data_IF_752929447077
#
_entry.id   IF_752929447077
#
_cell.length_a   1.000
_cell.length_b   1.000
_cell.length_c   1.000
_cell.angle_alpha   90.00
_cell.angle_beta   90.00
_cell.angle_gamma   90.00
#
_symmetry.space_group_name_H-M   'P 1'
#
loop_
_entity.id
_entity.type
_entity.pdbx_description
1 polymer ?
#
# COMPACT_ATOMS: atom_id res chain seq x y z
N UNK A 1 0.27 8.33 42.44
CA UNK A 1 0.37 8.15 40.51
C UNK A 1 1.89 7.65 40.80
N UNK A 2 2.64 7.03 41.58
CA UNK A 2 4.06 6.72 41.38
C UNK A 2 4.53 5.09 40.99
N UNK A 3 3.36 4.44 41.92
CA UNK A 3 4.24 3.32 41.91
C UNK A 3 3.41 2.35 40.33
N UNK A 4 2.58 2.95 39.64
CA UNK A 4 2.00 2.52 38.80
C UNK A 4 2.91 2.81 37.25
N UNK A 5 3.40 4.21 37.56
CA UNK A 5 4.20 4.34 36.49
C UNK A 5 5.79 3.61 36.56
N UNK A 6 5.81 3.22 37.73
CA UNK A 6 6.69 2.82 38.14
C UNK A 6 7.10 1.01 37.11
N UNK A 7 5.65 0.52 37.52
CA UNK A 7 5.96 -0.70 36.67
C UNK A 7 5.68 -0.85 35.55
N UNK A 8 5.22 0.49 34.93
CA UNK A 8 5.13 0.62 33.60
C UNK A 8 6.26 1.20 32.95
N UNK A 9 7.28 1.39 33.60
CA UNK A 9 8.14 2.27 32.98
C UNK A 9 9.16 1.46 32.72
N UNK A 10 9.70 0.40 33.55
CA UNK A 10 10.58 -0.94 34.15
C UNK A 10 11.64 -0.22 34.96
N UNK A 11 12.66 -0.62 35.28
CA UNK A 11 14.22 -0.09 35.89
C UNK A 11 14.89 1.15 35.21
N UNK A 12 15.26 2.12 35.68
CA UNK A 12 16.00 3.04 35.31
C UNK A 12 17.03 2.42 34.82
N UNK A 13 17.37 2.76 33.58
CA UNK A 13 18.66 2.49 33.44
C UNK A 13 19.85 3.71 32.99
N UNK A 14 20.99 3.58 34.16
CA UNK A 14 22.18 4.51 34.54
C UNK A 14 22.57 3.87 33.98
N UNK A 15 23.10 4.32 32.42
CA UNK A 15 24.36 4.22 31.70
C UNK A 15 24.23 5.42 30.60
N UNK A 16 25.53 5.63 30.20
CA UNK A 16 25.99 6.60 29.60
C UNK A 16 25.91 6.94 28.49
N UNK A 17 25.60 8.04 27.65
CA UNK A 17 25.27 7.97 25.80
C UNK A 17 26.38 7.30 25.07
N UNK A 18 27.76 7.47 25.79
CA UNK A 18 28.97 6.85 25.13
C UNK A 18 28.20 4.94 25.34
N UNK A 19 28.08 4.21 26.04
CA UNK A 19 27.91 2.64 26.16
C UNK A 19 26.65 2.81 25.41
N UNK A 20 25.26 3.52 25.97
CA UNK A 20 24.62 2.93 24.73
C UNK A 20 24.00 3.58 23.50
N UNK A 21 24.48 4.71 23.63
CA UNK A 21 24.05 5.72 22.01
C UNK A 21 24.84 5.29 21.04
N UNK A 22 26.10 6.02 21.57
CA UNK A 22 27.46 6.35 20.46
C UNK A 22 28.64 5.57 20.82
N UNK A 23 28.55 4.32 21.21
CA UNK A 23 29.98 3.35 21.34
C UNK A 23 31.47 3.35 20.59
N UNK A 24 31.03 4.29 19.50
CA UNK A 24 31.90 4.47 18.59
C UNK A 24 32.44 5.96 18.29
N UNK A 25 31.75 7.07 19.21
CA UNK A 25 32.74 8.19 19.34
C UNK A 25 32.19 8.52 21.13
N UNK A 26 33.31 9.30 21.72
CA UNK A 26 32.81 9.66 22.65
C UNK A 26 32.27 11.13 23.19
N UNK A 27 32.22 11.65 22.05
CA UNK A 27 31.27 13.04 22.42
C UNK A 27 29.81 12.86 21.87
N UNK A 28 28.76 13.19 22.45
CA UNK A 28 27.41 13.39 21.66
C UNK A 28 27.54 14.47 20.26
N UNK A 29 28.01 15.57 20.56
CA UNK A 29 28.14 16.31 19.23
C UNK A 29 28.85 16.00 18.15
N UNK A 30 30.02 15.41 17.78
CA UNK A 30 30.70 14.19 16.79
C UNK A 30 29.50 13.22 16.28
N UNK A 31 29.08 12.29 17.05
CA UNK A 31 28.22 11.33 16.65
C UNK A 31 26.82 11.84 16.10
N UNK A 32 26.20 12.91 16.26
CA UNK A 32 24.84 13.57 16.07
C UNK A 32 25.63 14.26 14.17
N UNK A 33 26.65 14.90 14.93
CA UNK A 33 27.13 15.46 13.47
C UNK A 33 27.24 14.27 11.88
N UNK A 34 28.12 13.28 12.97
CA UNK A 34 28.45 12.28 11.68
C UNK A 34 27.29 11.84 11.02
N UNK A 35 26.22 11.39 12.27
CA UNK A 35 25.15 10.70 12.09
C UNK A 35 24.15 11.66 10.97
N UNK A 36 24.02 12.75 10.72
CA UNK A 36 23.37 13.97 10.05
C UNK A 36 24.33 14.14 8.96
N UNK A 37 25.45 14.12 8.75
CA UNK A 37 26.15 14.22 7.35
C UNK A 37 25.52 13.17 6.32
N UNK A 38 26.03 11.69 7.02
CA UNK A 38 25.62 10.59 6.31
C UNK A 38 23.95 10.46 5.92
N UNK A 39 22.95 10.50 6.85
CA UNK A 39 21.63 11.13 6.71
C UNK A 39 20.92 11.70 5.18
N UNK A 40 21.98 12.74 5.28
CA UNK A 40 21.85 14.05 4.04
C UNK A 40 22.54 13.25 2.70
N UNK A 41 23.38 12.74 2.47
CA UNK A 41 23.60 12.01 1.16
C UNK A 41 22.68 10.86 1.12
N UNK A 42 22.35 10.07 2.09
CA UNK A 42 21.56 8.66 1.96
C UNK A 42 20.19 8.79 1.43
N UNK A 43 19.73 9.97 2.00
CA UNK A 43 18.34 10.78 2.24
C UNK A 43 18.52 11.98 0.45
N UNK A 44 18.97 12.07 -0.19
CA UNK A 44 19.34 13.03 -1.43
C UNK A 44 18.97 11.73 -2.35
N UNK A 45 19.60 10.51 -1.72
CA UNK A 45 20.21 9.12 -2.98
C UNK A 45 18.65 8.95 -2.79
N UNK A 46 17.65 8.38 -1.50
CA UNK A 46 16.51 8.37 -1.83
C UNK A 46 15.28 8.93 -2.86
N UNK A 47 15.35 10.09 -2.11
CA UNK A 47 14.13 11.26 -3.20
C UNK A 47 14.82 11.34 -4.32
N UNK A 48 16.19 11.93 -4.98
CA UNK A 48 16.77 11.98 -5.56
C UNK A 48 15.85 10.56 -7.36
N UNK A 49 16.10 9.86 -6.61
CA UNK A 49 15.64 8.32 -7.23
C UNK A 49 14.26 8.06 -7.49
N UNK A 50 13.18 8.37 -6.18
CA UNK A 50 12.26 8.52 -6.12
C UNK A 50 11.43 9.88 -6.73
N UNK A 51 11.81 10.70 -6.91
CA UNK A 51 11.26 11.62 -7.56
C UNK A 51 11.74 11.78 -9.22
N UNK A 52 13.32 11.38 -9.73
CA UNK A 52 13.17 11.11 -11.05
C UNK A 52 12.57 9.61 -11.80
N UNK A 53 11.99 8.82 -10.74
CA UNK A 53 11.34 7.91 -11.19
C UNK A 53 9.93 8.45 -11.66
N UNK A 54 9.14 9.17 -10.57
CA UNK A 54 8.20 10.13 -11.01
C UNK A 54 8.37 10.86 -12.47
N UNK A 55 9.18 11.67 -12.36
CA UNK A 55 9.33 12.44 -13.74
C UNK A 55 9.34 11.55 -14.94
N UNK A 56 10.28 10.32 -15.27
CA UNK A 56 10.20 9.17 -16.09
C UNK A 56 8.64 8.78 -16.38
N UNK A 57 7.69 8.43 -15.14
CA UNK A 57 6.66 8.12 -14.85
C UNK A 57 5.74 9.01 -16.25
N UNK A 58 5.98 9.96 -16.00
CA UNK A 58 5.31 11.66 -16.54
C UNK A 58 4.92 10.84 -18.46
N UNK A 59 6.33 10.37 -18.28
CA UNK A 59 6.52 10.18 -20.55
C UNK A 59 6.42 11.52 -20.94
N UNK A 60 6.69 12.84 -20.20
CA UNK A 60 6.87 13.60 -21.15
C UNK A 60 7.53 14.41 -20.55
N UNK A 61 8.77 15.01 -22.03
CA UNK A 61 9.60 16.25 -21.43
C UNK A 61 9.24 17.09 -20.30
N UNK A 62 10.07 17.15 -19.51
CA UNK A 62 10.09 18.17 -18.20
C UNK A 62 10.05 19.63 -18.68
N UNK A 63 9.20 20.43 -17.97
CA UNK A 63 9.40 21.63 -18.17
C UNK A 63 10.43 22.35 -17.02
N UNK A 64 10.35 23.59 -17.71
CA UNK A 64 11.74 24.30 -16.48
C UNK A 64 11.00 24.68 -14.96
N UNK A 65 9.84 24.27 -15.17
CA UNK A 65 9.05 24.54 -13.53
C UNK A 65 9.00 23.33 -12.98
N UNK A 66 8.80 21.90 -14.00
CA UNK A 66 8.40 20.88 -13.52
C UNK A 66 9.89 20.38 -13.08
N UNK A 67 11.46 20.92 -13.31
CA UNK A 67 12.04 20.59 -12.98
C UNK A 67 12.71 21.43 -11.42
N UNK A 68 11.73 22.68 -11.67
CA UNK A 68 12.51 23.20 -10.32
C UNK A 68 11.58 23.19 -9.28
N UNK A 69 10.11 22.22 -9.44
CA UNK A 69 9.53 21.68 -8.17
C UNK A 69 9.75 20.52 -8.37
N UNK A 70 10.16 19.91 -8.72
CA UNK A 70 11.25 18.32 -8.72
C UNK A 70 12.22 18.31 -7.65
N UNK A 71 13.34 19.52 -7.94
CA UNK A 71 14.61 20.03 -7.19
C UNK A 71 13.90 21.04 -5.93
N UNK A 72 12.93 21.11 -5.95
CA UNK A 72 12.44 22.00 -3.95
C UNK A 72 11.72 20.88 -3.73
N UNK A 73 10.85 19.62 -3.97
CA UNK A 73 10.71 18.41 -3.55
C UNK A 73 11.84 17.95 -2.81
N UNK A 74 12.73 17.53 -3.59
CA UNK A 74 14.02 16.73 -3.43
C UNK A 74 14.45 17.58 -2.05
N UNK A 75 15.04 18.54 -2.32
CA UNK A 75 15.63 19.53 -0.86
C UNK A 75 15.07 19.12 -0.06
N UNK A 76 13.72 19.50 0.00
CA UNK A 76 12.60 19.57 1.60
C UNK A 76 12.33 18.29 2.19
N UNK A 77 12.40 17.39 0.98
CA UNK A 77 12.07 15.38 1.31
C UNK A 77 13.40 15.08 1.83
N UNK A 78 14.46 15.66 1.39
CA UNK A 78 15.89 15.55 2.16
C UNK A 78 15.83 16.43 3.37
N UNK A 79 15.88 17.59 3.59
CA UNK A 79 15.56 17.99 4.89
C UNK A 79 14.76 17.48 5.51
N UNK A 80 13.92 17.08 5.90
CA UNK A 80 12.38 15.80 6.37
C UNK A 80 13.52 14.89 6.79
N UNK A 81 13.82 13.90 6.36
CA UNK A 81 14.23 12.92 6.27
C UNK A 81 15.57 13.05 7.27
N UNK A 82 16.44 14.24 6.88
CA UNK A 82 18.17 14.11 7.36
C UNK A 82 17.37 14.53 9.04
N UNK A 83 16.69 15.30 9.14
CA UNK A 83 16.12 16.39 10.18
C UNK A 83 15.45 14.75 10.95
N UNK A 84 14.73 14.21 11.00
CA UNK A 84 14.40 13.02 11.78
C UNK A 84 15.62 11.84 12.45
N UNK A 85 16.81 11.45 11.57
CA UNK A 85 18.16 10.72 11.81
C UNK A 85 18.75 11.67 13.02
N UNK A 86 18.66 12.95 12.35
CA UNK A 86 19.55 14.20 13.44
C UNK A 86 18.81 14.55 14.42
N UNK A 87 17.53 14.43 14.68
CA UNK A 87 16.69 15.04 15.83
C UNK A 87 16.56 14.02 16.71
N UNK A 88 16.57 12.64 16.31
CA UNK A 88 16.21 11.62 17.14
C UNK A 88 17.65 11.40 18.02
N UNK A 89 18.74 11.80 17.09
CA UNK A 89 19.98 11.44 18.32
C UNK A 89 20.18 12.09 18.71
N UNK A 90 19.65 13.80 18.49
CA UNK A 90 19.84 15.15 19.32
C UNK A 90 18.81 14.84 20.51
N UNK A 91 17.85 14.56 20.31
CA UNK A 91 17.01 14.21 21.58
C UNK A 91 17.28 12.90 22.20
N UNK A 92 18.17 11.71 21.79
CA UNK A 92 18.05 10.83 22.50
C UNK A 92 18.94 11.30 23.86
N UNK A 93 20.10 11.72 23.21
CA UNK A 93 21.18 12.08 24.17
C UNK A 93 21.06 13.84 25.00
N UNK A 94 19.89 14.40 24.64
CA UNK A 94 19.52 15.82 25.31
C UNK A 94 18.45 15.29 26.60
N UNK A 95 17.75 14.42 26.03
CA UNK A 95 16.36 13.60 27.19
C UNK A 95 17.60 13.08 28.15
N UNK A 96 18.50 12.29 27.81
CA UNK A 96 19.43 11.52 28.84
C UNK A 96 20.14 12.58 30.05
N UNK A 97 20.79 13.69 29.03
CA UNK A 97 21.12 14.50 30.10
C UNK A 97 20.45 15.53 30.98
N UNK A 98 19.16 15.58 30.31
CA UNK A 98 17.84 15.87 31.33
C UNK A 98 17.69 15.60 32.54
N UNK A 99 17.13 13.97 32.20
CA UNK A 99 16.75 13.31 33.05
C UNK A 99 17.80 12.77 34.01
N UNK A 100 18.98 12.57 34.05
CA UNK A 100 20.14 11.43 34.60
C UNK A 100 19.69 10.26 34.41
N UNK A 101 18.85 9.36 33.89
CA UNK A 101 18.65 7.78 33.37
C UNK A 101 17.87 7.55 32.11
N UNK A 102 17.60 6.39 31.75
CA UNK A 102 17.14 5.68 30.42
C UNK A 102 15.99 4.87 30.88
N UNK A 103 15.07 5.45 30.57
CA UNK A 103 13.77 4.35 31.01
C UNK A 103 13.05 3.86 29.90
N UNK A 104 12.32 2.96 29.64
CA UNK A 104 11.63 2.43 28.41
C UNK A 104 11.22 3.13 27.46
N UNK A 105 10.65 4.36 27.76
CA UNK A 105 9.88 5.30 26.81
C UNK A 105 10.46 6.25 26.70
N UNK A 106 12.16 6.73 27.37
CA UNK A 106 13.18 7.85 26.53
C UNK A 106 14.64 6.69 26.24
N UNK A 107 14.69 5.73 26.24
CA UNK A 107 15.38 4.80 25.45
C UNK A 107 15.23 4.91 23.80
N UNK A 108 13.77 5.12 23.48
CA UNK A 108 13.58 5.54 21.92
C UNK A 108 12.38 6.25 21.70
N UNK A 109 11.32 5.67 22.31
CA UNK A 109 10.30 6.06 21.36
C UNK A 109 9.79 8.05 21.84
N UNK A 110 10.31 8.52 23.11
CA UNK A 110 10.23 9.80 23.14
C UNK A 110 11.01 10.44 22.32
N UNK A 111 12.39 10.19 22.36
CA UNK A 111 13.10 11.08 21.60
C UNK A 111 12.75 10.62 19.76
N UNK A 112 12.09 9.49 19.42
CA UNK A 112 11.75 9.72 18.18
C UNK A 112 10.30 10.27 18.39
N UNK A 113 9.79 10.09 18.85
CA UNK A 113 8.30 10.85 18.59
C UNK A 113 8.62 12.58 18.81
N UNK A 114 9.16 13.29 20.04
CA UNK A 114 10.27 14.57 19.26
C UNK A 114 10.78 15.23 18.26
N UNK A 115 11.56 14.05 17.89
CA UNK A 115 12.39 14.30 16.43
C UNK A 115 11.14 14.27 15.39
N UNK A 116 10.13 13.36 15.27
CA UNK A 116 8.95 13.17 14.19
C UNK A 116 8.04 14.79 14.11
N UNK A 117 7.84 15.08 15.91
CA UNK A 117 7.03 16.83 15.73
C UNK A 117 7.88 17.41 14.91
N UNK A 118 8.81 17.95 14.96
CA UNK A 118 9.68 18.89 14.10
C UNK A 118 9.90 18.34 12.72
N UNK A 119 10.52 16.91 12.57
CA UNK A 119 10.72 16.61 11.03
C UNK A 119 9.10 16.80 10.26
N UNK A 120 8.06 16.25 10.53
CA UNK A 120 6.40 16.23 9.84
C UNK A 120 6.56 17.99 9.51
N UNK A 121 6.81 18.81 10.15
CA UNK A 121 6.32 20.38 10.03
C UNK A 121 7.30 20.43 8.68
N UNK A 122 8.63 19.85 8.60
CA UNK A 122 9.63 20.88 7.49
C UNK A 122 8.83 19.69 6.29
N UNK A 123 8.18 18.83 6.16
CA UNK A 123 7.59 17.93 5.27
C UNK A 123 6.40 18.49 4.73
N UNK A 124 6.07 18.85 2.97
CA UNK A 124 5.32 19.14 2.25
C UNK A 124 3.84 18.76 2.88
N UNK A 125 2.71 19.76 3.46
CA UNK A 125 1.35 19.11 3.56
C UNK A 125 0.96 18.31 2.79
N UNK A 126 1.00 18.42 1.65
CA UNK A 126 0.39 16.83 0.60
C UNK A 126 0.67 15.73 0.42
N UNK A 127 2.11 15.54 1.44
CA UNK A 127 2.88 14.42 1.40
C UNK A 127 2.30 13.73 2.82
N UNK A 128 1.86 14.26 3.59
CA UNK A 128 2.10 14.13 5.45
C UNK A 128 0.85 12.87 5.37
N UNK A 129 -0.39 13.21 5.29
CA UNK A 129 -1.43 11.57 4.78
C UNK A 129 -1.05 10.74 4.46
N UNK A 130 -0.05 10.67 3.37
CA UNK A 130 0.46 9.27 2.65
C UNK A 130 1.33 9.07 3.41
N UNK A 131 3.03 9.41 4.19
CA UNK A 131 3.64 9.35 5.09
C UNK A 131 2.69 8.77 6.35
N UNK A 132 2.12 9.49 6.73
CA UNK A 132 1.05 9.18 7.83
C UNK A 132 0.59 7.56 7.58
N UNK A 133 0.06 6.99 6.74
CA UNK A 133 -0.73 6.31 6.21
C UNK A 133 0.23 5.01 6.15
N UNK A 134 1.81 5.32 5.49
CA UNK A 134 2.64 4.67 5.52
C UNK A 134 3.35 3.78 6.63
N UNK A 135 3.72 4.83 7.77
CA UNK A 135 4.22 4.51 8.87
C UNK A 135 3.10 3.71 9.45
N UNK A 136 1.88 4.49 10.06
CA UNK A 136 1.21 4.09 10.71
C UNK A 136 0.70 2.11 10.06
N UNK A 137 0.78 1.98 9.10
CA UNK A 137 0.30 0.75 8.24
C UNK A 137 1.43 -0.22 9.52
N UNK A 138 2.80 0.44 9.28
CA UNK A 138 3.89 -0.82 9.57
C UNK A 138 4.35 -0.49 11.21
N UNK A 139 3.62 0.34 11.84
CA UNK A 139 3.45 0.32 13.01
C UNK A 139 2.34 -0.62 13.14
N UNK A 140 1.22 -0.96 13.23
CA UNK A 140 0.04 -1.78 13.42
C UNK A 140 0.54 -2.88 13.48
N UNK A 141 1.64 -3.52 12.32
CA UNK A 141 2.10 -4.76 11.87
C UNK A 141 3.12 -5.32 13.23
N UNK A 142 3.55 -4.13 13.52
CA UNK A 142 4.53 -4.53 14.46
C UNK A 142 4.14 -4.28 16.04
N UNK A 143 2.93 -3.65 16.41
CA UNK A 143 2.16 -3.74 17.26
C UNK A 143 1.68 -5.00 17.52
N UNK A 144 0.79 -5.94 16.95
CA UNK A 144 0.45 -7.08 16.34
C UNK A 144 1.41 -7.93 16.79
N UNK A 145 2.61 -7.89 15.95
CA UNK A 145 3.97 -9.06 16.21
C UNK A 145 4.46 -9.05 17.62
N UNK A 146 4.48 -7.60 17.96
CA UNK A 146 4.72 -7.93 19.45
C UNK A 146 3.59 -7.93 20.45
N UNK A 147 2.50 -8.19 20.25
CA UNK A 147 1.45 -8.49 21.07
C UNK A 147 1.37 -9.92 20.88
N UNK A 148 1.50 -10.57 19.23
CA UNK A 148 1.82 -12.22 19.35
C UNK A 148 3.06 -13.02 19.90
N UNK A 149 3.86 -12.03 20.08
CA UNK A 149 5.11 -12.37 20.60
C UNK A 149 4.95 -12.55 22.42
N UNK A 150 4.60 -11.65 23.01
CA UNK A 150 4.03 -11.81 24.00
C UNK A 150 2.80 -12.49 24.82
N UNK A 151 2.53 -13.75 23.50
CA UNK A 151 0.81 -14.44 23.83
C UNK A 151 -0.06 -14.00 24.28
N UNK A 152 -0.31 -12.72 23.90
CA UNK A 152 -1.25 -11.94 24.30
C UNK A 152 -2.50 -11.87 23.43
N UNK A 153 -2.19 -12.01 22.03
CA UNK A 153 -3.00 -12.26 20.57
C UNK A 153 -2.45 -13.31 20.36
N UNK A 154 -3.40 -14.30 19.59
CA UNK A 154 -2.97 -15.28 18.35
C UNK A 154 -3.42 -15.19 17.19
N UNK A 155 -2.69 -15.70 16.02
CA UNK A 155 -2.47 -15.42 14.51
C UNK A 155 -4.11 -15.65 14.35
N UNK A 156 -4.95 -15.79 13.93
CA UNK A 156 -5.93 -15.83 13.00
C UNK A 156 -5.86 -16.34 11.59
N UNK A 157 -6.44 -17.98 11.81
CA UNK A 157 -5.94 -18.18 9.70
C UNK A 157 -6.96 -17.41 8.84
N UNK A 158 -6.28 -16.85 7.70
CA UNK A 158 -6.82 -15.92 6.62
C UNK A 158 -7.09 -14.31 7.13
N UNK A 159 -6.51 -14.03 8.84
CA UNK A 159 -7.14 -12.61 9.25
C UNK A 159 -6.82 -11.87 8.38
N UNK A 160 -5.91 -11.82 7.37
CA UNK A 160 -5.57 -10.75 6.60
C UNK A 160 -6.61 -10.57 5.52
N UNK A 161 -7.13 -12.10 5.12
CA UNK A 161 -8.58 -11.51 4.01
C UNK A 161 -9.86 -11.65 4.57
N UNK A 162 -9.71 -11.67 5.96
CA UNK A 162 -11.34 -11.29 6.52
C UNK A 162 -11.10 -9.44 6.81
N UNK A 163 -9.72 -9.36 7.18
CA UNK A 163 -9.65 -7.65 7.50
C UNK A 163 -9.39 -6.85 6.12
N UNK A 164 -9.28 -7.31 4.84
CA UNK A 164 -9.09 -6.79 3.70
C UNK A 164 -10.71 -6.76 3.11
N UNK A 165 -11.56 -7.93 2.99
CA UNK A 165 -12.92 -8.08 3.16
C UNK A 165 -14.00 -7.03 3.85
N UNK A 166 -13.63 -6.78 5.26
CA UNK A 166 -14.42 -5.92 6.00
C UNK A 166 -14.22 -4.37 5.46
N UNK A 167 -12.88 -3.79 5.18
CA UNK A 167 -12.68 -2.76 4.79
C UNK A 167 -13.43 -2.52 3.41
N UNK A 168 -12.96 -3.17 2.40
CA UNK A 168 -13.18 -3.28 1.05
C UNK A 168 -14.84 -3.23 1.45
N UNK A 169 -15.75 -3.96 2.32
CA UNK A 169 -17.10 -3.78 1.94
C UNK A 169 -17.32 -2.65 2.28
N UNK A 170 -16.77 -1.99 3.46
CA UNK A 170 -17.43 -0.48 3.92
C UNK A 170 -16.46 0.54 2.58
N UNK A 171 -16.02 0.58 2.08
CA UNK A 171 -15.45 0.99 1.14
C UNK A 171 -15.96 1.18 -0.43
N UNK A 172 -16.53 -0.23 -0.65
CA UNK A 172 -17.18 -0.07 -1.64
C UNK A 172 -18.90 -0.06 -1.06
N UNK A 173 -19.45 0.29 0.24
CA UNK A 173 -20.47 0.28 0.18
C UNK A 173 -20.60 2.10 0.26
N UNK A 174 -19.67 2.77 0.60
CA UNK A 174 -19.37 4.35 0.88
C UNK A 174 -19.44 4.58 -0.87
N UNK A 175 -18.91 4.09 -1.96
CA UNK A 175 -18.75 3.97 -3.00
C UNK A 175 -20.29 4.27 -3.80
N UNK A 176 -20.89 2.99 -3.63
CA UNK A 176 -22.21 2.87 -4.25
C UNK A 176 -23.14 4.02 -3.34
N UNK A 177 -22.95 3.94 -2.30
CA UNK A 177 -23.94 5.67 -1.45
C UNK A 177 -23.54 6.48 -2.49
N UNK A 178 -22.71 7.10 -2.97
CA UNK A 178 -22.09 8.65 -3.59
C UNK A 178 -21.10 9.27 -2.62
N UNK A 179 -20.75 8.68 -1.63
CA UNK A 179 -20.24 9.58 -0.55
C UNK A 179 -18.83 9.98 -1.37
N UNK A 180 -18.69 9.10 -2.68
CA UNK A 180 -16.87 10.24 -3.34
C UNK A 180 -17.29 11.28 -3.60
N UNK A 181 -18.58 12.45 -3.65
CA UNK A 181 -18.62 13.59 -3.72
C UNK A 181 -18.78 14.46 -2.73
N UNK A 182 -18.81 13.56 -0.85
CA UNK A 182 -18.66 14.60 0.19
C UNK A 182 -17.18 14.55 0.23
N UNK A 183 -16.38 13.52 0.17
CA UNK A 183 -14.96 13.47 0.57
C UNK A 183 -14.19 12.91 -0.34
N UNK A 184 -13.76 13.62 -1.61
CA UNK A 184 -12.90 12.77 -2.23
C UNK A 184 -11.73 12.20 -1.89
N UNK A 185 -11.63 10.92 -2.77
CA UNK A 185 -10.17 10.33 -2.30
C UNK A 185 -9.98 9.43 -3.58
N UNK A 186 -8.57 9.29 -3.96
CA UNK A 186 -7.67 8.62 -5.08
C UNK A 186 -7.98 7.30 -4.71
N UNK A 187 -8.46 6.70 -3.45
CA UNK A 187 -9.08 5.40 -3.51
C UNK A 187 -10.38 5.77 -4.44
N UNK A 188 -11.66 6.07 -4.04
CA UNK A 188 -12.63 6.08 -4.58
C UNK A 188 -12.35 5.94 -6.50
N UNK A 189 -11.34 6.72 -6.84
CA UNK A 189 -10.80 6.00 -8.45
C UNK A 189 -10.28 4.78 -8.66
N UNK A 190 -9.99 4.25 -7.84
CA UNK A 190 -9.15 3.11 -7.85
C UNK A 190 -10.18 1.98 -7.47
N UNK A 191 -10.89 2.18 -7.12
CA UNK A 191 -12.49 1.04 -6.57
C UNK A 191 -13.00 1.47 -8.06
N UNK A 192 -13.58 2.02 -8.66
CA UNK A 192 -14.10 2.85 -10.17
C UNK A 192 -13.31 2.24 -10.86
N UNK A 193 -11.70 1.91 -10.91
CA UNK A 193 -11.22 1.06 -12.49
C UNK A 193 -11.53 -0.37 -11.96
N UNK A 194 -11.56 -0.96 -10.43
CA UNK A 194 -11.18 -2.54 -10.15
C UNK A 194 -13.23 -2.80 -10.69
N UNK A 195 -13.47 -1.97 -10.22
CA UNK A 195 -15.09 -2.49 -9.93
C UNK A 195 -15.77 -2.25 -11.33
N UNK A 196 -15.56 -0.92 -11.63
CA UNK A 196 -16.21 -0.38 -13.23
C UNK A 196 -17.16 0.68 -13.24
N UNK A 197 -17.52 1.31 -13.88
CA UNK A 197 -18.05 2.67 -13.60
C UNK A 197 -19.60 2.58 -13.92
N UNK A 198 -20.41 1.69 -14.01
CA UNK A 198 -21.34 1.45 -13.70
C UNK A 198 -22.02 1.10 -12.14
N UNK A 199 -21.18 1.14 -11.48
CA UNK A 199 -21.40 0.80 -10.15
C UNK A 199 -21.43 1.89 -9.55
N UNK A 200 -21.10 3.13 -9.78
CA UNK A 200 -21.31 4.61 -9.50
C UNK A 200 -22.78 4.61 -8.95
N UNK A 201 -23.02 5.83 -8.03
CA UNK A 201 -24.44 6.31 -8.03
C UNK A 201 -25.14 7.06 -9.19
N UNK A 202 -26.36 6.60 -8.92
CA UNK A 202 -27.32 7.49 -10.22
C UNK A 202 -26.70 7.52 -11.55
N UNK A 203 -25.46 6.32 -12.07
CA UNK A 203 -25.39 6.14 -13.37
C UNK A 203 -26.37 6.24 -14.67
N UNK A 204 -27.18 4.94 -13.85
CA UNK A 204 -28.34 4.77 -15.23
C UNK A 204 -29.30 5.81 -14.95
N UNK A 205 -29.43 6.73 -14.09
CA UNK A 205 -29.61 7.73 -14.43
C UNK A 205 -29.45 8.75 -15.30
N UNK A 206 -27.88 9.11 -14.90
CA UNK A 206 -27.06 10.34 -16.06
C UNK A 206 -26.81 9.41 -17.40
N UNK A 207 -27.15 8.08 -17.40
CA UNK A 207 -27.11 7.47 -18.56
C UNK A 207 -28.22 6.79 -19.32
N UNK A 208 -29.48 7.02 -19.08
CA UNK A 208 -30.47 6.07 -19.30
C UNK A 208 -29.87 5.28 -20.51
N UNK A 209 -30.00 4.26 -20.40
CA UNK A 209 -29.30 3.10 -21.20
C UNK A 209 -30.58 2.87 -22.00
N UNK A 210 -30.69 3.18 -23.46
CA UNK A 210 -31.40 3.13 -24.94
C UNK A 210 -30.70 1.96 -24.75
N UNK A 211 -31.21 0.46 -24.62
CA UNK A 211 -31.10 -0.66 -24.80
C UNK A 211 -30.28 -1.36 -26.08
N UNK A 212 -28.96 -1.03 -26.15
CA UNK A 212 -28.04 -1.30 -26.73
C UNK A 212 -28.31 -2.51 -27.67
N UNK A 213 -29.06 -3.53 -27.13
CA UNK A 213 -29.29 -4.82 -27.86
C UNK A 213 -30.48 -4.70 -28.82
N UNK A 214 -31.01 -3.71 -28.93
CA UNK A 214 -32.07 -3.81 -30.13
C UNK A 214 -30.87 -3.28 -31.34
N UNK A 215 -30.46 -2.05 -31.40
CA UNK A 215 -29.01 -1.78 -32.54
C UNK A 215 -28.13 -2.74 -32.88
N UNK A 216 -27.50 -3.60 -31.66
CA UNK A 216 -26.74 -4.70 -31.85
C UNK A 216 -27.37 -6.15 -32.22
N UNK A 217 -28.54 -6.49 -31.68
CA UNK A 217 -29.56 -7.54 -32.46
C UNK A 217 -29.68 -6.95 -33.96
N UNK A 218 -30.22 -6.17 -34.22
CA UNK A 218 -30.59 -5.48 -35.94
C UNK A 218 -29.25 -5.98 -36.50
N UNK A 219 -27.87 -5.61 -35.98
CA UNK A 219 -26.63 -5.46 -36.23
C UNK A 219 -26.10 -7.00 -36.40
N UNK A 220 -26.77 -8.08 -35.89
CA UNK A 220 -26.84 -9.14 -35.69
C UNK A 220 -27.71 -9.85 -37.07
N UNK A 221 -28.62 -9.53 -37.55
CA UNK A 221 -29.49 -10.19 -38.77
C UNK A 221 -28.65 -9.63 -39.39
N UNK A 222 -28.35 -8.17 -39.58
CA UNK A 222 -27.72 -7.43 -40.47
C UNK A 222 -26.10 -8.51 -40.99
N UNK A 223 -25.43 -8.75 -40.11
CA UNK A 223 -24.65 -9.54 -40.31
C UNK A 223 -24.17 -10.72 -41.15
N UNK A 224 -25.36 -11.41 -40.16
CA UNK A 224 -25.25 -12.77 -40.71
C UNK A 224 -26.51 -12.81 -42.47
N UNK A 225 -27.33 -11.69 -42.94
CA UNK A 225 -27.88 -11.25 -44.21
C UNK A 225 -26.90 -10.48 -44.81
N UNK A 226 -25.74 -10.20 -44.59
CA UNK A 226 -24.75 -9.50 -46.00
C UNK A 226 -24.33 -10.41 -47.17
N UNK A 227 -24.72 -10.21 -47.83
CA UNK A 227 -24.94 -10.56 -49.40
C UNK A 227 -23.03 -10.25 -49.96
N UNK A 228 -22.52 -9.77 -49.50
CA UNK A 228 -21.11 -9.25 -49.54
C UNK A 228 -20.07 -10.32 -49.60
N UNK A 229 -20.77 -11.58 -49.55
CA UNK A 229 -19.51 -12.62 -49.41
C UNK A 229 -18.44 -13.51 -50.80
N UNK A 230 -18.61 -12.35 -51.86
CA UNK A 230 -17.55 -12.14 -52.99
C UNK A 230 -16.80 -11.45 -52.96
N UNK A 231 -15.52 -11.50 -51.70
CA UNK A 231 -14.68 -10.94 -51.68
C UNK A 231 -12.86 -11.58 -51.90
N UNK A 232 -12.91 -11.72 -52.94
CA UNK A 232 -11.24 -12.39 -53.60
C UNK A 232 -10.37 -12.91 -52.39
N UNK A 233 -10.30 -14.27 -53.26
CA UNK A 233 -8.74 -15.46 -52.31
C UNK A 233 -7.78 -14.42 -51.84
N UNK A 234 -7.53 -14.43 -50.26
CA UNK A 234 -6.61 -14.16 -50.06
C UNK A 234 -5.24 -14.59 -50.30
N UNK A 235 -3.98 -14.21 -50.77
CA UNK A 235 -2.63 -14.77 -51.32
C UNK A 235 -2.04 -15.94 -49.70
N UNK A 236 -2.69 -15.64 -48.55
CA UNK A 236 -1.74 -16.08 -47.52
C UNK A 236 -2.51 -16.75 -46.68
N UNK A 237 -2.51 -17.78 -46.45
CA UNK A 237 -2.84 -18.79 -45.50
C UNK A 237 -3.19 -18.52 -43.86
N UNK A 238 -2.08 -17.57 -43.46
CA UNK A 238 -1.55 -17.30 -42.24
C UNK A 238 -3.15 -16.11 -42.18
N UNK A 239 -3.08 -15.34 -43.02
CA UNK A 239 -3.84 -14.24 -42.92
C UNK A 239 -5.57 -14.77 -42.78
N UNK A 240 -5.56 -15.76 -43.65
CA UNK A 240 -6.99 -16.17 -43.99
C UNK A 240 -7.14 -16.89 -42.27
N UNK A 241 -6.52 -17.28 -41.32
CA UNK A 241 -6.68 -18.23 -40.54
C UNK A 241 -7.25 -17.04 -39.74
N UNK A 242 -5.79 -16.44 -39.07
CA UNK A 242 -6.33 -14.72 -38.16
C UNK A 242 -7.55 -14.49 -38.72
N UNK A 243 -7.94 -14.29 -39.89
CA UNK A 243 -9.45 -13.17 -40.16
C UNK A 243 -10.76 -14.48 -39.68
N UNK A 244 -10.31 -15.29 -39.69
CA UNK A 244 -11.39 -16.33 -39.48
C UNK A 244 -11.59 -16.81 -38.21
N UNK A 245 -10.36 -16.75 -37.19
CA UNK A 245 -10.78 -16.51 -35.49
C UNK A 245 -10.95 -15.45 -35.39
N UNK A 246 -10.71 -14.30 -36.04
CA UNK A 246 -11.31 -12.87 -35.36
C UNK A 246 -12.94 -12.81 -35.65
N UNK A 247 -13.13 -13.72 -36.82
CA UNK A 247 -14.97 -13.82 -36.99
C UNK A 247 -15.70 -14.46 -35.93
N UNK A 248 -14.42 -15.92 -35.64
CA UNK A 248 -15.43 -16.79 -34.87
C UNK A 248 -15.30 -15.87 -33.12
N UNK A 249 -14.07 -14.87 -32.74
CA UNK A 249 -14.07 -14.44 -31.55
C UNK A 249 -15.30 -13.11 -31.90
N UNK A 250 -15.65 -12.64 -32.78
CA UNK A 250 -16.45 -11.27 -32.60
C UNK A 250 -18.46 -12.38 -32.76
N UNK A 251 -18.24 -13.24 -33.39
CA UNK A 251 -19.45 -14.11 -33.28
C UNK A 251 -19.67 -14.26 -31.47
N UNK A 252 -18.43 -15.21 -31.09
CA UNK A 252 -18.90 -15.42 -29.52
C UNK A 252 -19.00 -14.38 -28.53
N UNK A 253 -18.71 -13.02 -28.66
CA UNK A 253 -18.29 -11.83 -28.14
C UNK A 253 -20.02 -11.33 -27.84
N UNK A 254 -20.46 -11.43 -29.35
CA UNK A 254 -22.12 -10.97 -29.77
C UNK A 254 -22.89 -11.70 -28.95
N UNK A 255 -22.95 -12.62 -29.58
CA UNK A 255 -23.96 -14.14 -28.97
C UNK A 255 -23.82 -13.72 -26.94
N UNK A 256 -22.98 -13.71 -26.61
CA UNK A 256 -22.31 -12.96 -25.11
C UNK A 256 -23.17 -11.91 -24.38
N UNK A 257 -22.86 -10.80 -25.15
CA UNK A 257 -23.30 -9.34 -25.32
C UNK A 257 -24.83 -9.65 -25.17
N UNK A 258 -25.53 -10.23 -25.61
CA UNK A 258 -26.99 -10.44 -26.45
C UNK A 258 -27.50 -11.22 -25.12
N UNK A 259 -26.86 -11.98 -24.61
CA UNK A 259 -27.95 -13.01 -23.29
C UNK A 259 -28.33 -11.90 -22.08
N UNK A 260 -28.99 -12.65 -21.40
CA UNK A 260 -30.04 -11.85 -20.33
C UNK A 260 -29.58 -10.87 -19.58
N UNK A 261 -30.17 -9.88 -19.68
CA UNK A 261 -29.82 -8.36 -18.73
C UNK A 261 -31.18 -8.58 -17.85
N UNK A 262 -31.08 -8.14 -16.63
CA UNK A 262 -31.79 -7.70 -15.15
C UNK A 262 -32.15 -5.93 -15.33
N UNK A 263 -33.44 -5.76 -15.24
CA UNK A 263 -33.93 -4.37 -15.39
C UNK A 263 -33.07 -3.65 -14.62
N UNK A 264 -32.84 -4.08 -13.28
CA UNK A 264 -32.34 -3.44 -12.51
C UNK A 264 -31.15 -3.00 -12.49
N UNK A 265 -29.96 -3.78 -13.40
CA UNK A 265 -28.37 -3.89 -13.73
C UNK A 265 -28.73 -2.21 -14.59
N UNK A 266 -27.68 -1.35 -14.16
CA UNK A 266 -27.61 -0.17 -14.72
C UNK A 266 -26.23 -0.18 -16.11
N UNK A 267 -26.11 -1.40 -15.92
CA UNK A 267 -25.02 -1.50 -17.16
C UNK A 267 -25.91 -2.18 -18.92
N UNK A 268 -24.91 -1.79 -19.73
CA UNK A 268 -25.63 -1.78 -21.00
C UNK A 268 -25.81 -3.31 -21.45
N UNK A 269 -25.00 -4.01 -21.55
CA UNK A 269 -25.07 -5.45 -22.16
C UNK A 269 -25.51 -6.52 -21.36
N UNK A 270 -25.38 -7.59 -21.25
CA UNK A 270 -25.42 -8.78 -20.87
C UNK A 270 -24.95 -8.55 -19.37
N UNK A 271 -25.43 -9.69 -18.38
CA UNK A 271 -24.87 -9.48 -17.13
C UNK A 271 -23.68 -10.13 -17.03
N UNK A 272 -23.97 -11.47 -18.26
CA UNK A 272 -22.33 -12.36 -18.12
C UNK A 272 -21.46 -11.70 -18.97
N UNK A 273 -21.65 -10.48 -20.16
CA UNK A 273 -20.43 -9.72 -20.33
C UNK A 273 -19.99 -8.96 -19.80
N UNK A 274 -21.06 -8.42 -18.84
CA UNK A 274 -20.25 -7.15 -17.68
C UNK A 274 -19.23 -7.62 -17.03
N UNK A 275 -19.51 -8.97 -16.34
CA UNK A 275 -18.58 -9.64 -15.11
C UNK A 275 -17.24 -10.46 -15.92
N UNK A 276 -17.50 -11.40 -17.06
CA UNK A 276 -16.68 -11.73 -17.95
C UNK A 276 -15.98 -10.74 -18.19
N UNK A 277 -16.46 -9.60 -18.40
CA UNK A 277 -15.13 -8.82 -19.38
C UNK A 277 -14.42 -7.49 -18.42
N UNK A 278 -14.94 -7.78 -16.83
CA UNK A 278 -14.49 -7.34 -15.81
C UNK A 278 -13.41 -8.38 -15.36
N UNK A 279 -14.02 -9.42 -15.38
CA UNK A 279 -12.78 -10.41 -14.84
C UNK A 279 -11.32 -10.19 -16.20
N UNK A 280 -11.70 -10.49 -17.51
CA UNK A 280 -10.16 -10.86 -18.04
C UNK A 280 -10.03 -8.77 -18.34
N UNK A 281 -10.56 -7.80 -17.98
CA UNK A 281 -9.55 -6.60 -17.99
C UNK A 281 -9.06 -6.77 -16.90
N UNK A 282 -9.24 -6.87 -15.08
CA UNK A 282 -8.75 -6.86 -14.17
C UNK A 282 -7.25 -7.94 -13.75
N UNK A 283 -8.22 -9.53 -14.58
CA UNK A 283 -6.88 -9.88 -14.59
C UNK A 283 -5.83 -9.82 -15.31
N UNK A 284 -5.91 -9.34 -16.42
CA UNK A 284 -5.07 -8.85 -17.29
C UNK A 284 -3.87 -7.86 -16.62
N UNK A 285 -4.59 -6.90 -16.42
CA UNK A 285 -3.56 -5.76 -15.74
C UNK A 285 -3.18 -6.30 -14.53
N UNK A 286 -3.69 -7.30 -13.44
CA UNK A 286 -2.62 -7.85 -12.50
C UNK A 286 -1.38 -8.46 -13.02
N UNK A 287 -1.57 -9.11 -14.35
CA UNK A 287 -0.73 -10.23 -14.92
C UNK A 287 0.42 -9.16 -15.98
N UNK A 288 -0.15 -7.86 -16.02
CA UNK A 288 1.02 -7.03 -16.46
C UNK A 288 1.89 -6.31 -15.59
N UNK A 289 0.99 -5.84 -14.56
CA UNK A 289 1.83 -5.29 -13.35
C UNK A 289 2.72 -6.21 -12.43
N UNK A 290 2.83 -7.25 -12.51
CA UNK A 290 3.72 -8.47 -12.03
C UNK A 290 4.77 -8.47 -12.63
N UNK A 291 4.86 -8.55 -14.16
CA UNK A 291 5.40 -8.77 -15.54
C UNK A 291 6.29 -7.29 -15.65
N UNK A 292 5.61 -6.46 -15.53
CA UNK A 292 6.62 -5.51 -15.21
C UNK A 292 7.39 -5.31 -14.65
N UNK A 293 6.83 -5.51 -13.51
CA UNK A 293 7.84 -5.25 -11.61
C UNK A 293 9.07 -6.14 -11.90
N UNK A 294 8.49 -7.55 -12.18
CA UNK A 294 9.93 -8.22 -12.33
C UNK A 294 10.73 -7.98 -13.14
N UNK A 295 10.53 -7.80 -14.49
CA UNK A 295 11.42 -7.14 -15.83
C UNK A 295 11.90 -5.71 -14.90
N UNK A 296 11.27 -4.79 -14.38
CA UNK A 296 12.21 -3.68 -14.08
C UNK A 296 13.22 -4.30 -12.85
N UNK A 297 13.05 -4.86 -11.71
CA UNK A 297 13.61 -5.32 -10.85
C UNK A 297 14.83 -6.44 -11.22
N UNK A 298 14.77 -7.15 -12.47
CA UNK A 298 16.06 -8.37 -12.80
C UNK A 298 16.10 -7.48 -13.85
N UNK A 299 16.24 -6.49 -14.17
CA UNK A 299 16.60 -5.91 -15.69
C UNK A 299 17.72 -6.36 -16.12
N UNK A 300 18.81 -6.05 -14.99
CA UNK A 300 20.62 -6.23 -15.08
C UNK A 300 20.88 -7.70 -15.46
N UNK A 301 20.01 -8.59 -14.73
CA UNK A 301 19.77 -10.02 -14.61
C UNK A 301 19.42 -10.57 -15.89
N UNK A 302 18.50 -10.14 -16.70
CA UNK A 302 17.59 -10.14 -17.80
C UNK A 302 18.21 -10.06 -18.87
N UNK A 303 19.37 -9.09 -19.44
CA UNK A 303 20.00 -8.15 -20.10
C UNK A 303 21.72 -9.55 -20.00
N UNK A 304 21.95 -9.99 -18.88
CA UNK A 304 23.13 -11.22 -18.69
C UNK A 304 22.86 -12.33 -18.71
N UNK A 305 21.47 -12.89 -19.02
CA UNK A 305 20.76 -14.52 -19.27
C UNK A 305 19.75 -14.50 -19.73
N UNK A 306 19.56 -14.21 -20.99
CA UNK A 306 17.90 -14.61 -21.57
C UNK A 306 17.04 -16.02 -21.55
N UNK A 307 17.90 -16.69 -21.34
CA UNK A 307 17.69 -18.50 -21.47
C UNK A 307 16.89 -18.14 -19.94
N UNK A 308 16.83 -17.21 -18.94
CA UNK A 308 16.14 -17.20 -17.65
C UNK A 308 14.89 -16.60 -17.73
N UNK A 309 14.15 -15.80 -18.89
CA UNK A 309 13.08 -14.90 -19.07
C UNK A 309 12.30 -15.98 -19.09
N UNK A 310 12.03 -17.16 -20.06
CA UNK A 310 11.19 -17.69 -19.46
C UNK A 310 10.98 -18.44 -18.45
N UNK A 311 11.68 -18.89 -17.65
CA UNK A 311 11.41 -19.32 -16.25
C UNK A 311 11.03 -18.35 -15.56
N UNK A 312 11.37 -16.97 -15.72
CA UNK A 312 10.58 -15.93 -14.88
C UNK A 312 8.67 -15.76 -15.29
N UNK A 313 8.89 -15.79 -16.65
CA UNK A 313 7.18 -15.66 -16.60
C UNK A 313 6.39 -17.01 -16.33
N UNK A 314 7.13 -17.98 -16.04
CA UNK A 314 6.24 -19.19 -15.82
C UNK A 314 6.02 -19.43 -14.02
N UNK A 315 6.87 -18.69 -13.16
CA UNK A 315 6.34 -19.04 -11.82
C UNK A 315 5.06 -18.38 -11.51
N UNK A 316 4.74 -19.37 -10.44
CA UNK A 316 2.98 -19.27 -10.44
C UNK A 316 3.02 -18.01 -9.36
N UNK A 317 4.26 -17.49 -8.67
CA UNK A 317 3.74 -16.31 -8.50
C UNK A 317 3.23 -14.67 -9.17
N UNK A 318 3.27 -14.51 -9.96
CA UNK A 318 3.33 -13.69 -11.75
C UNK A 318 1.66 -13.96 -11.57
N UNK A 319 0.70 -14.78 -11.50
CA UNK A 319 -0.64 -15.31 -11.97
C UNK A 319 -1.53 -14.63 -10.72
N UNK A 320 -1.12 -14.79 -9.42
CA UNK A 320 -1.82 -14.96 -8.43
C UNK A 320 -2.04 -13.27 -7.95
N UNK A 321 -1.48 -12.75 -7.92
CA UNK A 321 -2.06 -10.80 -8.77
C UNK A 321 -3.03 -10.71 -9.28
N UNK A 322 -3.34 -11.19 -10.79
CA UNK A 322 -4.07 -11.25 -12.29
C UNK A 322 -4.96 -12.19 -11.41
N UNK A 323 -5.03 -12.99 -10.92
CA UNK A 323 -6.07 -14.24 -10.65
C UNK A 323 -6.85 -13.58 -9.50
N UNK A 324 -5.89 -12.83 -8.30
CA UNK A 324 -7.03 -12.25 -7.11
C UNK A 324 -7.67 -10.79 -7.95
N UNK A 325 -6.96 -10.37 -8.61
CA UNK A 325 -8.29 -9.01 -8.94
C UNK A 325 -9.09 -9.21 -9.86
N UNK A 326 -8.75 -10.45 -10.88
CA UNK A 326 -9.78 -11.10 -11.92
C UNK A 326 -11.38 -11.35 -10.93
N UNK A 327 -10.82 -12.40 -10.39
CA UNK A 327 -11.48 -12.80 -9.37
C UNK A 327 -12.68 -12.24 -8.47
N UNK A 328 -11.73 -10.83 -7.69
CA UNK A 328 -12.54 -9.98 -7.14
C UNK A 328 -13.57 -9.18 -8.04
N UNK A 329 -12.87 -8.59 -9.18
CA UNK A 329 -13.99 -7.80 -10.21
C UNK A 329 -15.15 -8.83 -10.90
N UNK A 330 -14.80 -10.37 -10.85
CA UNK A 330 -16.01 -11.33 -11.59
C UNK A 330 -17.15 -11.64 -10.16
N UNK A 331 -16.43 -11.95 -9.23
CA UNK A 331 -17.26 -12.70 -8.05
C UNK A 331 -18.08 -10.81 -7.01
N UNK A 332 -17.78 -9.60 -7.36
CA UNK A 332 -17.98 -8.77 -7.11
C UNK A 332 -19.50 -8.14 -7.78
N UNK A 333 -18.60 -8.49 -9.42
CA UNK A 333 -20.21 -7.89 -10.26
C UNK A 333 -21.35 -9.19 -10.34
N UNK A 334 -20.50 -10.27 -10.27
CA UNK A 334 -21.66 -11.67 -10.02
C UNK A 334 -22.47 -11.39 -9.09
N UNK A 335 -22.32 -11.19 -7.96
CA UNK A 335 -22.69 -10.99 -6.88
C UNK A 335 -23.88 -10.19 -6.76
N UNK A 336 -23.27 -8.92 -7.47
CA UNK A 336 -24.52 -7.67 -7.26
C UNK A 336 -25.64 -7.86 -8.54
N UNK A 337 -25.11 -8.60 -9.07
CA UNK A 337 -25.90 -8.82 -10.43
C UNK A 337 -27.11 -10.05 -9.97
N UNK A 338 -26.45 -11.12 -9.46
CA UNK A 338 -27.67 -11.83 -8.51
C UNK A 338 -28.36 -11.37 -7.23
N UNK A 339 -27.77 -10.68 -6.57
CA UNK A 339 -28.45 -9.73 -5.65
C UNK A 339 -29.78 -8.87 -6.07
N UNK A 340 -29.94 -8.60 -7.79
CA UNK A 340 -30.22 -7.23 -8.25
C UNK A 340 -31.60 -7.82 -8.88
N UNK A 341 -30.97 -9.39 -9.24
CA UNK A 341 -32.00 -10.12 -10.13
C UNK A 341 -32.85 -10.77 -8.91
N UNK A 342 -32.95 -10.71 -7.67
CA UNK A 342 -33.40 -11.57 -6.00
C UNK A 342 -34.48 -10.29 -5.83
N UNK A 343 -33.90 -9.52 -5.20
CA UNK A 343 -34.99 -8.29 -4.94
C UNK A 343 -35.32 -7.28 -5.56
N UNK A 344 -35.01 -7.80 -7.08
CA UNK A 344 -35.48 -6.30 -8.15
C UNK A 344 -35.00 -4.97 -7.91
N UNK A 345 -34.12 -4.72 -6.97
CA UNK A 345 -33.91 -3.28 -7.01
C UNK A 345 -32.13 -2.98 -6.88
N UNK A 346 -32.15 -1.80 -7.08
CA UNK A 346 -29.97 -1.59 -7.02
C UNK A 346 -30.00 -0.50 -5.90
N UNK A 347 -29.20 -1.21 -4.73
CA UNK A 347 -29.49 -1.13 -3.21
C UNK A 347 -27.87 -0.98 -2.84
N UNK A 348 -27.29 0.32 -2.46
CA UNK A 348 -25.79 0.26 -2.07
C UNK A 348 -25.35 -0.65 -0.70
N UNK A 349 -26.56 -1.00 -0.13
CA UNK A 349 -26.46 -2.15 0.59
C UNK A 349 -25.56 -3.62 0.26
N UNK A 350 -26.26 -3.79 -0.99
CA UNK A 350 -25.60 -5.08 -1.68
C UNK A 350 -24.62 -5.15 -2.03
N UNK A 351 -23.65 -3.94 -1.38
CA UNK A 351 -22.10 -3.97 -2.09
C UNK A 351 -21.48 -4.28 -0.94
N UNK A 352 -21.97 -4.58 0.49
CA UNK A 352 -21.63 -5.03 1.90
C UNK A 352 -21.07 -6.91 1.54
N UNK A 353 -22.43 -7.63 1.43
CA UNK A 353 -22.36 -8.89 1.21
C UNK A 353 -21.55 -9.55 -0.57
N UNK A 354 -21.43 -8.72 -1.25
CA UNK A 354 -21.04 -8.82 -2.50
C UNK A 354 -19.70 -8.91 -2.23
N UNK A 355 -19.19 -7.75 -1.85
CA UNK A 355 -17.71 -7.30 -1.58
C UNK A 355 -16.69 -8.30 -0.40
N UNK A 356 -17.62 -9.03 0.83
CA UNK A 356 -17.20 -10.07 1.27
C UNK A 356 -16.77 -11.42 0.78
N UNK A 357 -17.93 -11.59 0.05
CA UNK A 357 -17.61 -12.95 -0.75
C UNK A 357 -16.14 -12.83 -2.09
N UNK A 358 -16.60 -11.37 -2.59
CA UNK A 358 -15.58 -11.83 -3.68
C UNK A 358 -14.07 -11.40 -2.49
N UNK A 359 -13.87 -10.66 -1.43
CA UNK A 359 -13.18 -10.83 -0.77
C UNK A 359 -11.97 -12.26 -0.72
N UNK A 360 -13.21 -13.24 -0.56
CA UNK A 360 -12.22 -14.71 -1.20
C UNK A 360 -10.94 -15.02 -1.80
N UNK A 361 -11.47 -14.36 -2.92
CA UNK A 361 -10.14 -14.11 -4.25
C UNK A 361 -8.88 -13.63 -3.45
N UNK A 362 -8.89 -13.01 -2.29
CA UNK A 362 -7.80 -12.32 -1.58
C UNK A 362 -7.19 -13.76 -1.22
N UNK A 363 -7.21 -14.59 -1.02
CA UNK A 363 -6.61 -15.91 -0.36
C UNK A 363 -5.85 -16.68 -1.40
N UNK A 364 -5.54 -15.76 -2.70
CA UNK A 364 -4.70 -16.01 -3.91
C UNK A 364 -3.46 -15.08 -4.24
N UNK A 365 -3.68 -14.02 -3.24
CA UNK A 365 -2.74 -12.98 -2.84
C UNK A 365 -2.72 -12.66 -1.90
N UNK A 366 -2.12 -12.99 -0.87
CA UNK A 366 -2.57 -12.83 0.52
C UNK A 366 -1.60 -11.89 1.16
N UNK A 367 -1.49 -10.74 1.07
CA UNK A 367 -0.14 -9.74 1.46
C UNK A 367 -0.77 -8.83 2.87
N UNK A 368 -0.30 -8.95 3.75
CA UNK A 368 -0.79 -7.88 4.88
C UNK A 368 -0.56 -6.61 5.07
N UNK A 369 0.78 -5.81 3.95
CA UNK A 369 0.24 -4.73 3.26
C UNK A 369 -0.45 -4.05 2.91
N UNK A 370 -0.93 -4.95 2.02
CA UNK A 370 -2.30 -4.37 0.95
C UNK A 370 -3.21 -4.66 1.98
N UNK A 371 -3.54 -5.24 2.45
CA UNK A 371 -5.26 -5.63 3.84
C UNK A 371 -4.99 -4.32 4.88
N UNK A 372 -4.02 -4.08 5.01
CA UNK A 372 -3.30 -2.81 6.51
C UNK A 372 -3.63 -1.51 5.47
N UNK A 373 -2.91 -1.37 4.26
CA UNK A 373 -3.36 -0.17 3.68
C UNK A 373 -5.03 -0.21 3.12
N UNK A 374 -5.99 -0.99 2.85
CA UNK A 374 -7.40 -0.83 2.82
C UNK A 374 -8.08 -0.36 3.84
N UNK A 375 -7.65 -0.99 4.95
CA UNK A 375 -7.75 -1.13 6.05
C UNK A 375 -7.88 0.51 6.96
N UNK A 376 -6.04 1.39 6.48
CA UNK A 376 -6.55 2.53 7.24
C UNK A 376 -6.76 3.50 5.92
N UNK A 377 -6.93 3.10 4.84
CA UNK A 377 -8.05 4.02 3.36
C UNK A 377 -9.62 3.79 4.02
N UNK A 378 -9.62 2.84 4.45
CA UNK A 378 -11.07 2.94 5.34
C UNK A 378 -11.32 3.51 6.71
N UNK A 379 -10.56 3.02 7.25
CA UNK A 379 -10.16 4.22 8.84
C UNK A 379 -10.37 5.62 8.17
N UNK A 380 -9.71 6.18 7.21
CA UNK A 380 -9.38 7.71 7.00
C UNK A 380 -10.57 7.94 6.58
N UNK A 381 -11.43 7.32 5.46
CA UNK A 381 -12.54 7.79 4.61
C UNK A 381 -13.90 7.72 5.73
N UNK A 382 -13.87 6.82 6.68
CA UNK A 382 -14.82 6.78 7.90
C UNK A 382 -14.53 7.92 8.33
N UNK A 383 -13.63 7.83 9.09
CA UNK A 383 -12.98 9.49 9.77
C UNK A 383 -13.64 10.30 9.38
N UNK A 384 -13.18 11.23 8.16
CA UNK A 384 -13.88 11.99 7.35
C UNK A 384 -15.45 12.11 7.05
N UNK A 385 -15.94 10.79 6.72
CA UNK A 385 -17.49 11.30 6.44
C UNK A 385 -18.10 10.91 7.85
N UNK A 386 -17.70 10.85 9.23
CA UNK A 386 -17.82 11.21 10.32
C UNK A 386 -17.84 12.39 10.81
N UNK A 387 -16.88 12.92 10.51
CA UNK A 387 -16.66 14.63 10.65
C UNK A 387 -17.85 15.50 9.64
N UNK A 388 -17.86 15.17 8.61
CA UNK A 388 -18.87 15.56 7.38
C UNK A 388 -20.30 15.71 8.09
N UNK A 389 -20.90 14.24 8.42
CA UNK A 389 -22.04 14.14 9.38
C UNK A 389 -22.16 15.26 10.27
N UNK A 390 -21.55 15.09 11.24
CA UNK A 390 -20.97 16.03 12.38
C UNK A 390 -21.35 15.12 13.20
N UNK A 391 -21.12 13.48 13.54
CA UNK A 391 -21.19 12.34 14.21
C UNK A 391 -19.33 12.47 15.14
N UNK A 392 -18.14 13.07 14.65
CA UNK A 392 -16.95 13.01 15.05
C UNK A 392 -16.51 14.83 15.40
N UNK A 393 -15.75 14.81 16.20
CA UNK A 393 -15.34 16.38 16.30
C UNK A 393 -13.77 16.55 14.95
N UNK A 394 -13.56 17.59 14.55
CA UNK A 394 -12.12 17.19 13.76
C UNK A 394 -11.24 18.20 14.57
N UNK A 395 -10.16 16.85 15.07
CA UNK A 395 -9.14 16.92 15.66
C UNK A 395 -8.08 17.72 14.90
N UNK A 396 -7.92 19.09 15.04
CA UNK A 396 -6.76 19.82 14.14
C UNK A 396 -5.01 18.90 14.42
N UNK A 397 -4.77 18.92 13.64
CA UNK A 397 -3.00 17.85 13.17
C UNK A 397 -2.83 16.22 13.70
N UNK A 398 -4.32 16.23 13.80
CA UNK A 398 -4.71 14.55 14.01
C UNK A 398 -3.46 13.62 13.11
N UNK A 399 -3.19 14.01 11.63
CA UNK A 399 -2.88 13.27 10.52
C UNK A 399 -1.58 13.17 11.50
N UNK A 400 -0.44 14.50 11.68
CA UNK A 400 0.51 14.80 12.00
C UNK A 400 1.11 13.77 13.73
N UNK A 401 -0.17 13.96 14.76
CA UNK A 401 0.62 13.61 15.44
C UNK A 401 0.30 11.60 15.51
N UNK A 402 -0.57 11.48 14.71
CA UNK A 402 -0.76 9.80 14.47
C UNK A 402 0.68 9.20 13.77
N UNK A 403 1.41 10.09 12.81
CA UNK A 403 2.66 9.68 12.27
C UNK A 403 3.65 9.68 13.48
N UNK A 404 3.39 10.81 14.05
CA UNK A 404 4.65 10.86 15.32
C UNK A 404 4.73 9.79 16.25
N UNK A 405 3.02 9.33 16.59
CA UNK A 405 2.83 8.20 17.85
C UNK A 405 3.84 6.64 16.66
N UNK A 406 3.14 6.66 15.58
CA UNK A 406 4.00 5.43 14.63
C UNK A 406 4.68 5.88 14.44
N UNK A 407 5.61 6.73 14.61
CA UNK A 407 7.02 6.81 14.47
C UNK A 407 7.90 6.36 15.81
N UNK A 408 7.35 7.23 16.85
CA UNK A 408 8.09 6.59 17.99
C UNK A 408 8.03 5.21 18.62
N UNK A 409 6.75 4.44 18.52
CA UNK A 409 6.60 2.76 17.78
C UNK A 409 7.77 2.20 17.14
N UNK A 410 7.69 2.70 16.48
CA UNK A 410 8.50 1.48 15.52
C UNK A 410 10.07 1.79 15.64
N UNK A 411 10.64 3.26 16.23
CA UNK A 411 12.07 3.15 16.62
C UNK A 411 12.31 2.45 17.90
N UNK A 412 11.02 2.71 18.70
CA UNK A 412 11.46 2.15 20.00
C UNK A 412 11.38 0.15 19.39
N UNK A 413 10.39 0.46 18.92
CA UNK A 413 10.50 -1.30 18.67
C UNK A 413 11.95 -1.79 17.32
N UNK A 414 12.19 -1.41 16.97
CA UNK A 414 13.66 -1.13 16.09
C UNK A 414 14.99 -1.52 16.93
N UNK A 415 14.37 -0.66 18.35
CA UNK A 415 15.85 -0.55 19.55
C UNK A 415 15.41 -1.74 20.75
N UNK A 416 14.28 -1.93 20.81
CA UNK A 416 13.52 -3.26 21.98
C UNK A 416 13.98 -4.21 21.97
N UNK A 417 12.69 -4.34 20.47
CA UNK A 417 12.45 -5.95 19.80
C UNK A 417 12.44 -5.61 18.28
N UNK A 418 13.87 -5.99 17.82
CA UNK A 418 13.64 -5.73 16.74
C UNK A 418 13.33 -6.81 15.40
N UNK A 419 13.31 -8.07 16.35
CA UNK A 419 12.69 -9.22 15.57
C UNK A 419 11.41 -8.83 15.02
N UNK A 420 10.30 -7.77 15.82
CA UNK A 420 8.84 -7.78 15.38
C UNK A 420 8.71 -6.93 14.58
N UNK A 421 10.10 -6.18 14.18
CA UNK A 421 10.18 -5.16 13.09
C UNK A 421 10.41 -5.62 11.46
N UNK A 422 9.51 -5.38 10.27
CA UNK A 422 9.34 -5.80 9.23
C UNK A 422 11.12 -5.78 8.94
N UNK A 423 11.42 -6.78 8.24
CA UNK A 423 12.85 -6.61 7.75
C UNK A 423 13.37 -5.77 6.65
N UNK A 424 12.20 -5.18 5.77
CA UNK A 424 12.33 -3.94 5.06
C UNK A 424 12.58 -2.87 5.53
N UNK A 425 11.87 -2.55 7.09
CA UNK A 425 11.88 -1.20 7.55
C UNK A 425 13.00 -1.32 8.54
N UNK A 426 13.60 -2.15 8.79
CA UNK A 426 14.80 -2.70 9.85
C UNK A 426 15.97 -2.13 8.50
N UNK A 427 16.33 -2.58 7.32
CA UNK A 427 16.89 -2.39 5.74
C UNK A 427 16.97 -0.95 5.57
N UNK A 428 15.75 0.23 5.69
CA UNK A 428 15.79 0.82 5.84
C UNK A 428 16.57 1.63 6.68
N UNK A 429 16.01 2.00 8.13
CA UNK A 429 16.48 2.30 9.56
C UNK A 429 18.38 2.21 9.81
N UNK A 430 19.26 0.58 8.98
CA UNK A 430 19.98 0.58 8.80
C UNK A 430 20.94 1.29 7.72
N UNK A 431 20.30 1.28 7.07
CA UNK A 431 20.39 2.61 5.49
C UNK A 431 20.54 3.43 6.12
N UNK A 432 19.77 4.69 6.28
CA UNK A 432 19.54 5.96 6.62
C UNK A 432 20.39 6.61 8.08
N UNK A 433 20.77 5.39 8.60
CA UNK A 433 22.15 5.49 9.87
C UNK A 433 23.24 5.25 9.79
N UNK A 434 23.29 4.70 8.51
CA UNK A 434 25.21 4.37 8.18
C UNK A 434 25.34 3.39 9.02
N UNK A 435 24.48 2.37 9.47
CA UNK A 435 24.61 1.22 10.16
C UNK A 435 24.53 1.44 11.88
N UNK A 436 24.26 2.99 11.88
CA UNK A 436 24.63 2.90 13.31
C UNK A 436 23.70 2.49 14.36
N UNK A 437 22.75 2.14 13.65
CA UNK A 437 21.50 1.36 14.83
C UNK A 437 21.94 0.23 15.17
N UNK A 438 22.12 -0.62 14.14
CA UNK A 438 23.34 -1.61 14.88
C UNK A 438 24.40 -1.93 16.13
N UNK A 439 25.35 -1.04 15.69
CA UNK A 439 26.43 -0.50 16.50
C UNK A 439 25.83 -0.29 17.71
N UNK A 440 24.43 0.60 18.17
CA UNK A 440 23.63 1.10 19.64
C UNK A 440 24.16 -0.32 20.47
N UNK A 441 24.53 -0.16 21.88
CA UNK A 441 24.51 -1.22 22.35
C UNK A 441 23.35 -1.68 23.04
N UNK A 442 23.23 -3.09 23.09
CA UNK A 442 22.20 -4.00 23.58
C UNK A 442 21.93 -4.22 25.46
N UNK A 443 23.40 -4.63 25.58
CA UNK A 443 23.45 -5.54 26.67
C UNK A 443 22.75 -4.46 27.98
N UNK A 444 22.65 -2.93 28.11
CA UNK A 444 22.12 -2.55 29.09
C UNK A 444 20.27 -2.23 28.81
N UNK A 445 19.84 -2.73 27.62
CA UNK A 445 18.57 -2.80 27.61
C UNK A 445 17.80 -4.57 28.03
N UNK A 446 18.88 -5.33 28.14
CA UNK A 446 18.50 -6.59 28.59
C UNK A 446 17.46 -6.94 30.37
N UNK A 447 18.61 -5.52 30.80
CA UNK A 447 17.44 -5.32 32.13
C UNK A 447 16.01 -4.89 32.15
N UNK A 448 15.59 -4.81 30.50
CA UNK A 448 14.16 -4.61 30.66
C UNK A 448 13.25 -6.01 30.59
N UNK A 449 14.34 -7.12 30.06
CA UNK A 449 13.38 -8.69 30.40
C UNK A 449 13.13 -9.11 29.18
N UNK A 450 14.06 -8.10 28.26
CA UNK A 450 12.53 -8.25 26.44
C UNK A 450 13.97 -9.12 25.65
N UNK A 451 14.95 -9.87 26.49
CA UNK A 451 15.97 -10.25 25.45
C UNK A 451 16.74 -9.34 23.90
N UNK A 452 16.71 -8.22 24.07
CA UNK A 452 17.24 -6.86 22.94
C UNK A 452 18.21 -7.36 22.14
N UNK A 453 18.82 -7.91 22.94
CA UNK A 453 20.53 -8.39 22.52
C UNK A 453 20.36 -9.58 21.55
N UNK A 454 19.58 -10.91 21.83
CA UNK A 454 19.61 -11.92 21.22
C UNK A 454 18.50 -11.77 20.06
N UNK A 455 17.95 -10.87 20.36
CA UNK A 455 16.94 -9.98 18.85
C UNK A 455 17.41 -9.57 17.92
N UNK A 456 18.86 -8.62 18.00
CA UNK A 456 19.22 -7.76 17.74
C UNK A 456 20.30 -8.86 16.83
N UNK A 457 20.88 -10.05 17.61
CA UNK A 457 21.45 -10.97 16.65
C UNK A 457 20.54 -11.86 15.77
N UNK A 458 19.59 -12.13 15.62
CA UNK A 458 18.70 -12.72 15.03
C UNK A 458 18.18 -12.05 13.85
N UNK A 459 17.97 -10.46 13.98
CA UNK A 459 17.75 -9.43 13.03
C UNK A 459 18.83 -9.16 11.64
N UNK A 460 20.04 -8.87 12.46
CA UNK A 460 21.52 -8.98 11.74
C UNK A 460 22.00 -10.52 10.81
N UNK A 461 21.44 -11.63 11.35
CA UNK A 461 21.73 -12.82 10.61
C UNK A 461 20.40 -12.90 9.80
N UNK A 462 19.46 -12.51 10.09
CA UNK A 462 18.32 -12.55 8.91
C UNK A 462 18.19 -11.09 7.87
N UNK A 463 18.55 -10.22 8.08
CA UNK A 463 18.73 -9.30 7.54
C UNK A 463 19.73 -9.45 6.66
N UNK A 464 20.51 -9.74 6.51
CA UNK A 464 22.12 -9.46 6.37
C UNK A 464 22.69 -8.46 6.49
N UNK A 465 22.54 -7.91 7.73
CA UNK A 465 23.07 -5.83 8.20
C UNK A 465 24.26 -6.50 8.67
N UNK A 466 25.20 -5.65 9.11
CA UNK A 466 26.59 -5.93 9.75
C UNK A 466 26.69 -4.12 10.14
N UNK A 467 26.93 -5.02 11.79
CA UNK A 467 27.09 -3.99 12.67
C UNK A 467 28.46 -2.72 12.68
N UNK A 468 28.69 -2.42 11.46
CA UNK A 468 29.51 -1.32 10.79
C UNK A 468 28.76 0.18 10.83
N UNK A 469 29.88 1.14 11.29
CA UNK A 469 29.37 2.90 10.94
C UNK A 469 30.26 2.92 9.77
N UNK A 470 29.19 3.30 8.76
CA UNK A 470 29.45 3.76 7.85
C UNK A 470 29.71 5.21 7.74
N UNK A 471 31.13 6.29 7.08
CA UNK A 471 31.17 7.33 6.77
C UNK A 471 30.23 7.93 5.49
#
# INVERSE_FOLDING_TARGET
MSVVLSKLLGPPLDVSCYTYVHPWKESCSTAIAGCFLYCIFDSLRIYGTVYLCTLLMKGRIPTKQDIKRTLQGIVQSTAFLSFTGFGYSLFLCSLRRLLGNFNILTVSFLPAFLSSVFSILIERPSRRVLLCLYVSNVATETVWNMLVSRNLVRNIRHGDVALFGISMALLLTYYKKGNQKEVPDSMFKVLRFVVGPYEDKDYGVRHPVEPPSAFYRQRVANINNDPSQHTRRPKNVVYHLITQMLRIYKKIIHRVKCQGRHTSCPHPFSCLYYVAGGTTKMFSIGLGIQITLKLVLNMKRIFASPKNMKQIFLRKDIVNLGLFLGLYSGLFRGSLCVLRRIFGKDDPAFAFPASLLAAISFKKYPDTTVALYVMWKAAQITYNLGIQKGYLPKVPGFTEFLYCLSTGILFHAALVEPTNLRPSYWKFLHSISGGRIACMAREPLDAFGLNTTESLAKVLKSTKTVPIVYF
#
